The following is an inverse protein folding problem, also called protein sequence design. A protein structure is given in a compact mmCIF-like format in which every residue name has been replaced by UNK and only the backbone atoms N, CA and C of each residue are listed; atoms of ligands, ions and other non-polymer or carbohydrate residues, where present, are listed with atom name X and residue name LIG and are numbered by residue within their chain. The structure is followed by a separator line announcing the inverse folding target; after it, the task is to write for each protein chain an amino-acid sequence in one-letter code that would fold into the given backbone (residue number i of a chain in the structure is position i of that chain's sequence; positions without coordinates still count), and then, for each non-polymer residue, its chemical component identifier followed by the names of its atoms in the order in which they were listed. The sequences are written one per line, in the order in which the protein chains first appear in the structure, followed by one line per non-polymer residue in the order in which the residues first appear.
data_IF_441748477443
#
_entry.id   IF_441748477443
#
_cell.length_a   1.000
_cell.length_b   1.000
_cell.length_c   1.000
_cell.angle_alpha   90.00
_cell.angle_beta   90.00
_cell.angle_gamma   90.00
#
_symmetry.space_group_name_H-M   'P 1'
#
loop_
_entity.id
_entity.type
_entity.pdbx_description
1 polymer ?
#
# COMPACT_ATOMS: atom_id res chain seq x y z
N UNK A 1 -3.54 -9.79 -0.46
CA UNK A 1 -4.59 -9.80 1.17
C UNK A 1 -5.49 -8.49 1.14
N UNK A 2 -6.76 -8.66 1.48
CA UNK A 2 -7.21 -7.28 1.94
C UNK A 2 -7.11 -7.10 3.32
N UNK A 3 -6.76 -5.55 3.26
CA UNK A 3 -6.78 -4.82 4.36
C UNK A 3 -7.43 -3.12 4.53
N UNK A 4 -7.92 -2.46 5.13
CA UNK A 4 -8.97 -1.47 5.52
C UNK A 4 -9.08 -1.03 3.83
N UNK A 5 -10.00 -2.09 3.12
CA UNK A 5 -10.59 -1.75 1.66
C UNK A 5 -9.77 -1.15 0.67
N UNK A 6 -7.95 -2.00 0.93
CA UNK A 6 -7.23 -2.00 0.37
C UNK A 6 -6.52 -3.68 -0.25
N UNK A 7 -6.14 -3.85 -1.22
CA UNK A 7 -5.56 -5.02 -1.75
C UNK A 7 -3.83 -4.88 -1.67
N UNK A 8 -2.75 -5.69 -0.72
CA UNK A 8 -1.85 -5.83 -0.04
C UNK A 8 -1.40 -6.61 -0.97
N UNK A 9 -0.50 -5.97 -1.56
CA UNK A 9 0.95 -7.41 -2.14
C UNK A 9 1.90 -7.16 -1.72
N UNK A 10 2.62 -8.04 -1.34
CA UNK A 10 4.35 -7.89 -1.41
C UNK A 10 5.34 -8.62 -2.24
N UNK A 11 6.64 -8.14 -2.60
CA UNK A 11 7.15 -8.68 -3.72
C UNK A 11 8.68 -8.40 -3.53
N UNK A 12 9.38 -8.96 -3.52
CA UNK A 12 10.96 -8.53 -3.77
C UNK A 12 11.31 -7.74 -5.11
N UNK A 13 12.21 -6.77 -5.22
CA UNK A 13 12.58 -5.88 -5.95
C UNK A 13 14.28 -5.23 -5.58
N UNK A 14 15.29 -6.61 -5.80
CA UNK A 14 16.54 -6.58 -5.52
C UNK A 14 16.84 -7.76 -4.29
N UNK A 15 17.94 -8.87 -3.97
CA UNK A 15 18.01 -9.62 -3.22
C UNK A 15 17.80 -9.24 -2.08
N UNK A 16 16.73 -9.62 -1.67
CA UNK A 16 16.32 -9.49 0.00
C UNK A 16 15.77 -8.36 0.24
N UNK A 17 15.38 -7.68 -0.74
CA UNK A 17 14.84 -6.32 -0.31
C UNK A 17 12.76 -6.59 -0.72
N UNK A 18 12.43 -6.30 0.07
CA UNK A 18 10.83 -6.62 0.23
C UNK A 18 10.05 -5.23 0.07
N UNK A 19 9.26 -5.22 -0.66
CA UNK A 19 8.26 -3.77 -0.93
C UNK A 19 6.94 -4.50 -0.71
N UNK A 20 6.01 -3.40 -0.98
CA UNK A 20 4.40 -3.58 -0.39
C UNK A 20 3.45 -2.55 -1.67
N UNK A 21 2.81 -3.58 -2.18
CA UNK A 21 2.21 -2.55 -2.81
C UNK A 21 0.82 -2.60 -2.36
N UNK A 22 -0.42 -0.89 -2.59
CA UNK A 22 -1.32 -1.09 -2.10
C UNK A 22 -2.65 -0.89 -2.91
N UNK A 23 -3.78 -1.46 -3.56
CA UNK A 23 -4.52 -0.94 -4.95
C UNK A 23 -5.99 -0.78 -3.62
N UNK A 24 -6.67 -0.34 -4.38
CA UNK A 24 -8.25 -0.21 -3.77
C UNK A 24 -8.57 -1.46 -4.06
N UNK A 25 -9.60 -2.24 -3.01
CA UNK A 25 -9.84 -3.70 -3.83
C UNK A 25 -11.33 -3.60 -4.17
N UNK A 26 -12.02 -1.90 -4.26
CA UNK A 26 -13.14 -2.20 -5.33
C UNK A 26 -12.35 -1.05 -6.88
N UNK A 27 -11.14 -1.91 -7.66
CA UNK A 27 -10.27 -1.23 -8.52
C UNK A 27 -10.12 0.06 -8.89
N UNK A 28 -11.09 1.25 -7.91
CA UNK A 28 -11.10 2.76 -8.36
C UNK A 28 -9.95 3.10 -8.07
N UNK A 29 -8.72 4.37 -7.83
CA UNK A 29 -7.80 5.43 -7.94
C UNK A 29 -7.49 5.63 -6.74
N UNK A 30 -6.45 5.67 -6.01
CA UNK A 30 -6.56 6.21 -4.82
C UNK A 30 -6.30 7.92 -4.96
N UNK A 31 -6.89 8.54 -4.50
CA UNK A 31 -6.81 10.16 -4.74
C UNK A 31 -5.99 10.41 -3.76
N UNK A 32 -4.90 11.51 -4.14
CA UNK A 32 -4.01 12.06 -3.66
C UNK A 32 -3.72 13.06 -3.93
N UNK A 33 -4.42 14.62 -3.33
CA UNK A 33 -4.46 16.22 -3.26
C UNK A 33 -5.09 15.93 -5.13
N UNK A 34 -6.13 15.97 -5.54
CA UNK A 34 -6.66 15.67 -6.79
C UNK A 34 -5.85 15.10 -8.20
N UNK A 35 -5.09 13.55 -7.57
CA UNK A 35 -4.50 13.56 -8.72
C UNK A 35 -4.48 12.03 -7.99
N UNK A 36 -4.90 11.07 -9.15
CA UNK A 36 -5.36 9.67 -8.85
C UNK A 36 -4.25 8.53 -9.34
N UNK A 37 -4.20 7.73 -8.56
CA UNK A 37 -2.95 6.76 -8.68
C UNK A 37 -3.58 5.16 -8.65
N UNK A 38 -3.40 4.85 -9.37
CA UNK A 38 -3.99 3.10 -9.71
C UNK A 38 -4.03 2.24 -8.54
N UNK A 39 -2.52 2.32 -8.39
CA UNK A 39 -1.91 1.35 -7.36
C UNK A 39 -0.49 2.48 -6.81
N UNK A 40 -0.53 2.19 -5.56
CA UNK A 40 0.68 2.94 -4.64
C UNK A 40 2.05 1.90 -4.15
N UNK A 41 3.24 2.43 -4.48
CA UNK A 41 4.04 1.34 -3.82
C UNK A 41 4.40 1.91 -2.23
N UNK A 42 4.73 1.50 -1.17
CA UNK A 42 4.00 1.50 -0.11
C UNK A 42 5.61 0.72 0.31
N UNK A 43 6.48 1.66 1.12
CA UNK A 43 7.89 1.09 1.96
C UNK A 43 8.80 1.30 0.98
N UNK A 44 9.80 1.57 2.17
CA UNK A 44 11.04 1.12 1.98
C UNK A 44 11.68 -0.30 1.65
N UNK A 45 12.79 -0.57 1.16
CA UNK A 45 13.17 -1.83 0.99
C UNK A 45 13.09 -2.85 2.47
N UNK A 46 12.70 -3.72 3.14
CA UNK A 46 12.39 -4.05 4.30
C UNK A 46 13.05 -5.53 3.86
N UNK A 47 13.56 -6.17 5.40
CA UNK A 47 14.06 -7.33 5.45
C UNK A 47 13.53 -8.54 5.28
N UNK A 48 12.09 -8.81 4.60
CA UNK A 48 11.21 -9.38 4.70
C UNK A 48 9.99 -9.39 4.04
N UNK A 49 9.16 -10.25 3.33
CA UNK A 49 7.67 -9.81 3.23
C UNK A 49 6.64 -9.64 4.33
N UNK A 50 7.07 -10.24 5.20
CA UNK A 50 5.37 -9.65 6.37
C UNK A 50 6.14 -8.41 7.47
N UNK A 51 7.57 -7.95 7.32
CA UNK A 51 7.67 -6.50 7.51
C UNK A 51 7.39 -5.62 6.30
N UNK A 52 7.55 -5.62 5.39
CA UNK A 52 6.70 -5.07 4.00
C UNK A 52 5.18 -4.77 4.04
N UNK A 53 4.57 -6.06 4.19
CA UNK A 53 2.85 -6.21 4.84
C UNK A 53 2.65 -4.80 5.81
N UNK A 54 3.57 -5.25 7.18
CA UNK A 54 3.50 -4.09 8.27
C UNK A 54 3.04 -2.71 8.30
N UNK A 55 4.42 -3.08 7.58
CA UNK A 55 4.59 -1.35 6.89
C UNK A 55 3.45 -0.71 6.23
N UNK A 56 2.92 -1.18 5.15
CA UNK A 56 1.81 -1.30 4.79
C UNK A 56 0.60 -0.69 5.16
N UNK A 57 0.08 -1.52 6.41
CA UNK A 57 -0.84 -1.74 7.42
C UNK A 57 -0.57 -0.32 7.90
N UNK A 58 -0.01 0.24 8.75
CA UNK A 58 0.80 1.41 9.56
C UNK A 58 0.29 2.24 8.41
N UNK A 59 0.89 1.93 7.31
CA UNK A 59 0.69 3.68 6.35
C UNK A 59 -0.81 3.74 5.97
N UNK A 60 -1.65 2.50 5.98
CA UNK A 60 -3.11 2.86 5.45
C UNK A 60 -3.88 3.28 6.51
N UNK A 61 -3.99 2.54 7.66
CA UNK A 61 -4.05 3.25 9.17
C UNK A 61 -3.71 4.72 9.08
N UNK A 62 -2.58 4.98 8.83
CA UNK A 62 -2.36 6.69 9.20
C UNK A 62 -2.95 7.32 7.94
N UNK A 63 -2.92 6.96 6.61
CA UNK A 63 -3.65 7.70 5.59
C UNK A 63 -4.91 7.32 5.12
N UNK A 64 -5.42 6.29 5.97
CA UNK A 64 -7.32 6.46 5.85
C UNK A 64 -8.27 7.39 5.67
N UNK A 65 -7.90 8.62 6.91
CA UNK A 65 -8.21 9.83 7.00
C UNK A 65 -8.42 10.47 5.69
N UNK A 66 -7.29 10.43 4.59
CA UNK A 66 -6.93 11.45 3.92
C UNK A 66 -7.46 10.20 2.44
N UNK A 67 -7.37 9.40 2.43
CA UNK A 67 -8.22 8.50 1.60
C UNK A 67 -9.71 8.17 1.19
N UNK A 68 -10.54 8.42 1.89
CA UNK A 68 -12.02 8.68 2.14
C UNK A 68 -12.13 9.83 1.69
N UNK A 69 -11.42 10.63 1.63
CA UNK A 69 -12.01 12.13 1.34
C UNK A 69 -12.44 11.68 -0.76
N UNK A 70 -13.68 11.52 -0.52
CA UNK A 70 -14.47 11.64 -1.47
C UNK A 70 -15.82 11.69 -1.36
#
# INVERSE_FOLDING_TARGET
MIYGGFEIQSFEAGRGLWHARIQRADQEPVVIDGLAFPTLEVGFAWSNPEAAIADAKAHIDRFMPRFANR
#
